data_IF_735414437456
#
_entry.id   IF_735414437456
#
_cell.length_a   1.000
_cell.length_b   1.000
_cell.length_c   1.000
_cell.angle_alpha   90.00
_cell.angle_beta   90.00
_cell.angle_gamma   90.00
#
_symmetry.space_group_name_H-M   'P 1'
#
loop_
_entity.id
_entity.type
_entity.pdbx_description
1 polymer ?
#
# COMPACT_ATOMS: atom_id res chain seq x y z
N UNK A 1 11.42 -10.53 9.05
CA UNK A 1 10.76 -11.35 10.39
C UNK A 1 9.44 -11.37 10.37
N UNK A 2 9.09 -10.10 11.81
CA UNK A 2 7.86 -9.90 11.93
C UNK A 2 6.74 -9.33 11.09
N UNK A 3 7.65 -8.54 10.50
CA UNK A 3 6.89 -7.48 8.59
C UNK A 3 6.86 -8.85 7.55
N UNK A 4 7.79 -9.78 7.67
CA UNK A 4 7.15 -10.66 6.70
C UNK A 4 5.90 -11.85 7.27
N UNK A 5 6.17 -12.00 8.57
CA UNK A 5 4.77 -12.69 8.97
C UNK A 5 3.58 -11.99 8.62
N UNK A 6 3.81 -10.59 8.93
CA UNK A 6 2.83 -9.84 8.83
C UNK A 6 2.05 -9.88 7.14
N UNK A 7 3.07 -9.89 6.29
CA UNK A 7 2.73 -9.47 4.93
C UNK A 7 2.40 -11.22 4.25
N UNK A 8 2.89 -12.03 4.41
CA UNK A 8 1.97 -13.23 4.89
C UNK A 8 0.89 -13.64 5.12
N UNK A 9 0.53 -12.92 6.05
CA UNK A 9 -0.89 -13.21 6.29
C UNK A 9 -1.90 -12.43 6.08
N UNK A 10 -1.42 -10.87 5.34
CA UNK A 10 -2.23 -10.54 4.19
C UNK A 10 -2.02 -10.77 3.08
N UNK A 11 -1.59 -11.03 2.26
CA UNK A 11 -1.14 -11.72 1.03
C UNK A 11 -2.08 -13.12 0.93
N UNK A 12 -2.10 -14.06 1.84
CA UNK A 12 -3.00 -14.85 2.26
C UNK A 12 -4.64 -14.10 2.29
N UNK A 13 -4.99 -13.00 3.10
CA UNK A 13 -6.19 -12.47 3.07
C UNK A 13 -6.25 -11.93 1.88
N UNK A 14 -5.68 -11.50 1.21
CA UNK A 14 -5.80 -10.57 -0.07
C UNK A 14 -6.50 -11.59 -1.19
N UNK A 15 -5.69 -12.66 -1.00
CA UNK A 15 -6.11 -13.61 -1.90
C UNK A 15 -7.74 -14.31 -1.65
N UNK A 16 -8.07 -14.24 -0.70
CA UNK A 16 -9.13 -14.93 -0.24
C UNK A 16 -9.85 -13.90 -0.66
N UNK A 17 -10.08 -12.33 0.07
CA UNK A 17 -10.49 -11.28 -0.30
C UNK A 17 -10.88 -11.07 -1.75
N UNK A 18 -10.06 -11.17 -2.05
CA UNK A 18 -10.30 -11.09 -3.66
C UNK A 18 -11.15 -11.39 -4.68
N UNK A 19 -11.55 -12.76 -3.60
CA UNK A 19 -12.60 -13.59 -4.44
C UNK A 19 -14.05 -13.59 -3.90
N UNK A 20 -14.24 -12.34 -3.00
CA UNK A 20 -15.81 -12.43 -2.24
C UNK A 20 -16.33 -11.47 -3.56
N UNK A 21 -17.92 -11.76 -2.83
CA UNK A 21 -18.54 -11.42 -4.03
C UNK A 21 -18.62 -9.82 -4.40
N UNK A 22 -18.05 -9.25 -3.27
CA UNK A 22 -18.14 -7.48 -3.10
C UNK A 22 -16.69 -7.49 -4.42
N UNK A 23 -16.08 -7.86 -4.23
CA UNK A 23 -14.21 -7.33 -5.30
C UNK A 23 -14.90 -7.84 -6.57
N UNK A 24 -15.49 -8.80 -6.84
CA UNK A 24 -15.86 -9.49 -8.23
C UNK A 24 -16.97 -8.77 -8.54
N UNK A 25 -18.19 -7.91 -8.34
CA UNK A 25 -19.01 -7.01 -8.71
C UNK A 25 -18.31 -5.60 -9.04
N UNK A 26 -17.54 -5.45 -7.98
CA UNK A 26 -16.75 -4.15 -8.41
C UNK A 26 -15.74 -4.03 -8.68
N UNK A 27 -14.69 -3.86 -10.32
CA UNK A 27 -13.63 -3.66 -10.42
C UNK A 27 -12.74 -3.01 -9.50
N UNK A 28 -13.68 -1.82 -9.35
CA UNK A 28 -12.72 -0.50 -8.08
C UNK A 28 -12.56 -0.59 -6.90
N UNK A 29 -13.43 -1.64 -6.58
CA UNK A 29 -12.94 -2.27 -5.20
C UNK A 29 -11.36 -3.02 -4.85
N UNK A 30 -10.78 -3.35 -6.02
CA UNK A 30 -9.90 -4.42 -6.17
C UNK A 30 -8.67 -3.15 -6.90
N UNK A 31 -9.11 -2.28 -7.27
CA UNK A 31 -8.11 -1.41 -7.64
C UNK A 31 -7.86 0.09 -6.77
N UNK A 32 -8.68 0.09 -5.67
CA UNK A 32 -8.39 0.95 -4.66
C UNK A 32 -7.21 0.32 -3.34
N UNK A 33 -7.58 -0.91 -3.21
CA UNK A 33 -6.78 -2.07 -2.43
C UNK A 33 -5.13 -1.42 -2.34
N UNK A 34 -4.40 -1.54 -3.48
CA UNK A 34 -3.16 -1.12 -2.87
C UNK A 34 -3.01 0.41 -2.87
N UNK A 35 -3.41 1.42 -3.02
CA UNK A 35 -3.58 2.63 -3.29
C UNK A 35 -4.36 2.75 -1.69
N UNK A 36 -5.21 2.02 -1.06
CA UNK A 36 -5.88 2.67 0.36
C UNK A 36 -4.67 2.28 1.36
N UNK A 37 -3.69 0.84 0.81
CA UNK A 37 -3.05 0.08 1.67
C UNK A 37 -1.58 0.94 1.98
N UNK A 38 -0.97 1.54 1.14
CA UNK A 38 0.33 2.57 0.62
C UNK A 38 -0.29 3.67 1.07
N UNK A 39 -1.23 4.09 1.25
CA UNK A 39 -1.59 5.63 1.67
C UNK A 39 -1.42 5.36 3.50
N UNK A 40 -2.37 4.19 3.93
CA UNK A 40 -2.87 4.36 5.24
C UNK A 40 -1.12 3.65 6.00
N UNK A 41 -0.35 2.71 5.35
CA UNK A 41 0.95 2.45 6.01
C UNK A 41 1.94 3.99 5.94
N UNK A 42 1.71 4.78 5.19
CA UNK A 42 2.74 5.98 5.11
C UNK A 42 1.51 6.56 6.50
N UNK A 43 0.70 7.24 6.65
CA UNK A 43 -0.27 7.87 7.15
C UNK A 43 0.20 7.48 9.04
N UNK A 44 0.31 5.97 9.09
CA UNK A 44 0.34 5.15 10.34
C UNK A 44 1.97 4.99 10.86
N UNK A 45 2.68 5.12 10.10
CA UNK A 45 4.52 5.13 9.75
C UNK A 45 4.50 7.20 10.55
N UNK A 46 4.04 7.69 10.02
CA UNK A 46 4.94 9.07 9.86
C UNK A 46 3.86 9.45 11.47
N UNK A 47 2.54 9.03 11.92
CA UNK A 47 2.44 8.93 13.56
C UNK A 47 3.05 8.50 14.75
N UNK A 48 3.16 6.89 14.22
CA UNK A 48 4.71 6.55 14.67
C UNK A 48 6.21 7.07 15.00
N UNK A 49 5.97 7.82 14.26
CA UNK A 49 7.71 8.50 14.35
C UNK A 49 7.56 10.09 14.93
N UNK A 50 6.36 10.78 14.61
CA UNK A 50 6.06 11.58 15.97
C UNK A 50 5.81 11.30 17.17
N UNK A 51 4.84 10.12 17.44
CA UNK A 51 4.65 9.52 18.93
C UNK A 51 6.34 9.18 19.16
N UNK A 52 7.06 8.80 18.98
CA UNK A 52 8.43 8.09 19.16
C UNK A 52 9.61 9.38 19.87
N UNK A 53 9.51 10.35 18.15
CA UNK A 53 10.00 11.24 18.77
C UNK A 53 9.68 12.11 19.87
N UNK A 54 8.54 12.47 20.03
CA UNK A 54 7.65 12.83 21.70
C UNK A 54 7.44 11.94 23.01
N UNK A 55 7.96 10.70 22.89
CA UNK A 55 8.12 10.00 23.54
C UNK A 55 9.63 10.35 24.35
N UNK A 56 10.42 10.43 23.39
CA UNK A 56 11.99 10.33 23.53
C UNK A 56 12.49 11.41 23.90
N UNK A 57 11.67 12.92 23.97
CA UNK A 57 11.62 13.84 24.25
C UNK A 57 11.22 14.47 25.46
N UNK A 58 10.35 13.33 26.14
CA UNK A 58 9.38 13.36 27.59
C UNK A 58 8.07 14.23 27.35
N UNK A 59 7.89 14.79 26.25
CA UNK A 59 6.18 15.27 25.79
C UNK A 59 5.49 14.35 26.57
N UNK A 60 5.41 12.79 26.13
CA UNK A 60 4.37 11.87 26.76
C UNK A 60 4.42 12.06 28.32
N UNK A 61 5.27 12.46 29.54
CA UNK A 61 5.19 11.94 30.23
C UNK A 61 4.22 13.02 31.50
N UNK A 62 4.21 14.13 30.88
CA UNK A 62 2.99 14.52 31.74
C UNK A 62 1.05 14.35 30.63
N UNK A 63 0.34 13.33 32.00
CA UNK A 63 -0.92 12.87 31.24
C UNK A 63 -1.30 14.05 30.49
N UNK A 64 -1.33 15.45 31.12
CA UNK A 64 -2.63 16.49 29.71
C UNK A 64 -2.10 16.98 28.52
N UNK A 65 -1.09 16.86 28.56
CA UNK A 65 0.16 17.22 27.35
C UNK A 65 -0.15 15.73 26.50
N UNK A 66 0.21 14.92 27.49
CA UNK A 66 0.07 13.47 26.68
C UNK A 66 -1.73 13.17 25.77
N UNK A 67 -2.50 13.61 26.59
CA UNK A 67 -3.96 13.48 26.32
C UNK A 67 -4.09 14.14 25.11
N UNK A 68 -3.69 15.36 25.02
CA UNK A 68 -3.72 16.14 23.80
C UNK A 68 -3.06 16.15 22.30
N UNK A 69 -1.74 15.15 22.49
CA UNK A 69 -0.91 14.84 21.64
C UNK A 69 -1.49 13.73 21.15
N UNK A 70 -1.98 12.68 22.08
CA UNK A 70 -2.54 11.57 21.32
C UNK A 70 -3.97 11.85 21.04
N UNK A 71 -5.05 12.76 21.25
CA UNK A 71 -6.22 12.56 20.28
C UNK A 71 -6.28 13.94 19.28
N UNK A 72 -5.11 14.79 19.40
CA UNK A 72 -4.55 15.74 18.37
C UNK A 72 -4.21 14.69 16.92
N UNK A 73 -3.24 13.79 17.57
CA UNK A 73 -2.71 13.10 16.56
C UNK A 73 -3.91 12.23 15.44
N UNK A 74 -5.31 11.68 16.63
CA UNK A 74 -5.81 10.33 16.09
C UNK A 74 -6.99 11.00 15.08
N UNK A 75 -7.48 12.56 15.67
CA UNK A 75 -8.34 13.36 15.14
C UNK A 75 -7.88 13.66 13.29
N UNK A 76 -6.73 14.03 13.69
CA UNK A 76 -5.61 14.02 12.43
C UNK A 76 -5.54 12.85 11.26
N UNK A 77 -5.65 11.92 11.94
CA UNK A 77 -5.59 9.83 11.41
C UNK A 77 -7.19 10.08 10.54
N UNK A 78 -7.92 10.75 11.56
CA UNK A 78 -9.11 10.93 10.65
C UNK A 78 -9.53 11.56 9.60
N UNK A 79 -9.33 12.55 9.55
CA UNK A 79 -8.88 13.78 8.74
C UNK A 79 -8.44 13.24 7.39
N UNK A 80 -7.14 12.88 7.53
CA UNK A 80 -6.07 11.96 6.74
C UNK A 80 -6.70 11.29 6.23
N UNK A 81 -7.35 9.85 6.78
CA UNK A 81 -7.68 8.66 6.39
C UNK A 81 -9.11 9.03 5.16
N UNK A 82 -10.38 9.74 5.81
CA UNK A 82 -11.51 10.23 5.26
C UNK A 82 -11.38 10.65 3.53
N UNK A 83 -10.39 12.25 3.57
CA UNK A 83 -9.81 12.81 2.28
C UNK A 83 -9.13 12.05 1.61
N UNK A 84 -7.78 11.08 1.89
CA UNK A 84 -7.40 10.05 1.18
C UNK A 84 -7.77 9.18 0.56
N UNK A 85 -8.81 8.27 1.36
CA UNK A 85 -9.66 7.17 0.94
C UNK A 85 -10.87 7.90 -0.09
N UNK A 86 -11.40 8.62 0.02
CA UNK A 86 -12.15 9.47 -1.00
C UNK A 86 -11.55 9.98 -2.31
N UNK A 87 -10.18 10.58 -2.19
CA UNK A 87 -9.51 11.07 -3.78
C UNK A 87 -9.32 10.04 -4.41
N UNK A 88 -9.23 8.58 -3.23
CA UNK A 88 -8.37 7.52 -3.77
C UNK A 88 -9.33 6.45 -4.52
N UNK A 89 -10.83 6.68 -4.29
CA UNK A 89 -12.25 5.83 -4.65
C UNK A 89 -12.36 7.01 -6.13
N UNK A 90 -11.94 8.53 -5.94
CA UNK A 90 -12.49 9.19 -7.29
C UNK A 90 -11.24 8.52 -8.52
N UNK A 91 -9.73 8.48 -7.78
CA UNK A 91 -9.04 7.94 -8.91
C UNK A 91 -9.16 6.21 -9.73
N UNK A 92 -9.71 5.86 -8.44
CA UNK A 92 -10.24 4.32 -8.79
C UNK A 92 -11.42 3.93 -9.85
N UNK A 93 -11.67 5.19 -10.07
CA UNK A 93 -13.44 5.00 -10.95
C UNK A 93 -13.04 5.93 -12.30
N UNK A 94 -11.80 6.54 -12.02
CA UNK A 94 -11.38 7.30 -13.37
C UNK A 94 -10.94 6.03 -13.90
N UNK A 95 -9.85 5.44 -13.08
CA UNK A 95 -9.33 4.43 -13.84
C UNK A 95 -9.42 3.04 -13.90
N UNK A 96 -10.66 2.82 -13.48
CA UNK A 96 -11.69 1.83 -14.11
C UNK A 96 -12.15 2.02 -15.36
N UNK A 97 -12.93 2.92 -15.11
CA UNK A 97 -13.36 3.71 -16.57
C UNK A 97 -12.52 3.78 -17.85
N UNK A 98 -11.13 3.85 -18.19
CA UNK A 98 -10.23 4.20 -18.77
C UNK A 98 -9.52 2.65 -19.11
N UNK A 99 -10.00 1.54 -18.18
CA UNK A 99 -9.26 0.50 -18.76
C UNK A 99 -10.46 -0.20 -19.52
N UNK A 100 -11.87 -0.29 -18.99
CA UNK A 100 -12.74 -0.67 -20.19
C UNK A 100 -13.14 0.16 -21.29
N UNK A 101 -12.82 1.37 -21.10
CA UNK A 101 -12.93 2.12 -22.46
C UNK A 101 -12.02 1.13 -23.32
N UNK A 102 -10.51 0.92 -23.00
CA UNK A 102 -9.54 0.39 -24.07
C UNK A 102 -10.24 -0.97 -23.99
N UNK A 103 -10.69 -1.52 -23.50
CA UNK A 103 -11.07 -2.96 -23.69
C UNK A 103 -11.88 -3.02 -24.79
N UNK A 104 -12.80 -2.08 -24.37
CA UNK A 104 -13.77 -2.15 -25.98
C UNK A 104 -13.34 -1.39 -26.68
N UNK A 105 -12.50 -1.13 -26.61
CA UNK A 105 -11.94 -0.51 -28.41
C UNK A 105 -11.50 -1.41 -29.28
N UNK A 106 -10.59 -2.47 -28.42
CA UNK A 106 -9.75 -3.63 -28.77
C UNK A 106 -10.34 -4.80 -29.13
N UNK A 107 -11.98 -4.81 -28.53
CA UNK A 107 -12.90 -5.96 -29.12
C UNK A 107 -13.22 -5.34 -30.75
N UNK A 108 -13.32 -4.10 -30.67
CA UNK A 108 -14.08 -3.63 -31.66
C UNK A 108 -13.58 -3.67 -32.68
N UNK A 109 -12.09 -3.56 -32.86
CA UNK A 109 -11.02 -3.41 -33.76
C UNK A 109 -10.69 -4.86 -34.21
N UNK A 110 -11.14 -6.32 -34.21
CA UNK A 110 -10.64 -7.64 -34.65
C UNK A 110 -11.80 -7.45 -35.26
N UNK A 111 -11.57 -7.74 -36.93
CA UNK A 111 -11.95 -8.29 -38.26
C UNK A 111 -12.42 -9.23 -38.12
N UNK A 112 -14.18 -9.45 -38.37
CA UNK A 112 -15.15 -10.89 -38.34
C UNK A 112 -14.24 -11.43 -39.67
N UNK A 113 -13.39 -12.77 -39.01
CA UNK A 113 -12.81 -13.39 -39.53
C UNK A 113 -14.01 -14.31 -39.72
N UNK A 114 -14.29 -14.60 -41.15
CA UNK A 114 -14.69 -16.06 -41.13
C UNK A 114 -14.01 -17.32 -41.14
N UNK A 115 -14.89 -18.05 -40.55
CA UNK A 115 -14.60 -19.45 -39.89
C UNK A 115 -13.95 -20.17 -41.69
N UNK A 116 -12.89 -20.37 -41.46
CA UNK A 116 -12.25 -21.54 -42.27
C UNK A 116 -10.53 -21.51 -42.53
N UNK A 117 -10.36 -22.70 -42.14
CA UNK A 117 -9.05 -23.62 -42.07
C UNK A 117 -8.26 -23.15 -41.01
N UNK A 118 -7.61 -24.10 -40.71
CA UNK A 118 -6.84 -24.57 -39.10
C UNK A 118 -5.18 -24.13 -39.49
N UNK A 119 -4.82 -23.96 -39.04
CA UNK A 119 -3.07 -23.76 -38.20
C UNK A 119 -2.37 -22.39 -38.75
N UNK A 120 -2.59 -21.19 -37.31
CA UNK A 120 -1.61 -20.71 -37.09
C UNK A 120 -1.74 -20.33 -35.84
N UNK A 121 -0.99 -20.68 -34.85
CA UNK A 121 0.02 -20.66 -33.94
C UNK A 121 0.30 -19.30 -34.23
N UNK A 122 0.15 -18.39 -32.99
CA UNK A 122 1.50 -17.45 -32.81
C UNK A 122 0.65 -15.66 -32.11
N UNK A 123 -0.77 -15.84 -32.43
CA UNK A 123 -1.43 -14.51 -31.61
C UNK A 123 -2.83 -15.09 -30.81
N UNK A 124 -2.43 -15.55 -29.81
CA UNK A 124 -3.64 -15.58 -28.90
C UNK A 124 -3.39 -15.47 -27.01
N UNK A 125 -2.37 -14.37 -27.02
CA UNK A 125 -2.06 -13.92 -25.68
C UNK A 125 -2.67 -12.50 -25.37
N UNK A 126 -3.45 -11.93 -26.02
CA UNK A 126 -4.40 -10.94 -25.96
C UNK A 126 -6.20 -11.48 -25.30
N UNK A 127 -5.88 -11.90 -24.25
CA UNK A 127 -7.21 -12.28 -23.99
C UNK A 127 -7.51 -11.11 -23.12
N UNK A 128 -8.29 -9.88 -23.21
CA UNK A 128 -8.80 -9.16 -22.79
C UNK A 128 -9.69 -9.60 -21.73
N UNK A 129 -10.03 -9.02 -20.41
CA UNK A 129 -10.62 -9.74 -18.97
C UNK A 129 -11.87 -9.08 -19.30
N UNK A 130 -12.54 -10.52 -20.09
CA UNK A 130 -14.36 -10.57 -20.31
C UNK A 130 -14.82 -11.41 -19.21
N UNK A 131 -15.42 -10.98 -18.16
CA UNK A 131 -16.39 -11.59 -17.31
C UNK A 131 -17.61 -10.44 -18.26
N UNK A 132 -19.03 -11.74 -18.61
CA UNK A 132 -20.21 -10.61 -18.75
C UNK A 132 -20.90 -10.65 -17.48
N UNK A 133 -21.21 -9.10 -17.54
CA UNK A 133 -22.27 -8.61 -16.70
C UNK A 133 -23.91 -9.02 -17.46
N UNK A 134 -24.96 -9.07 -16.22
CA UNK A 134 -25.92 -9.30 -16.98
C UNK A 134 -26.49 -8.27 -17.76
N UNK A 135 -27.16 -8.37 -18.89
CA UNK A 135 -27.76 -6.99 -19.08
C UNK A 135 -28.50 -6.10 -18.44
N UNK A 136 -28.18 -5.29 -17.72
CA UNK A 136 -29.19 -4.02 -17.02
C UNK A 136 -28.83 -2.61 -17.74
N UNK A 137 -30.19 -2.59 -18.16
CA UNK A 137 -30.09 -0.59 -19.33
C UNK A 137 -30.09 0.29 -18.01
N UNK A 138 -29.07 0.87 -17.61
CA UNK A 138 -28.93 1.78 -16.89
C UNK A 138 -27.27 2.37 -16.49
N UNK A 139 -26.93 2.56 -18.03
CA UNK A 139 -25.43 2.98 -17.70
C UNK A 139 -24.90 4.55 -17.09
N UNK A 140 -25.85 5.37 -16.66
CA UNK A 140 -25.69 6.22 -15.98
C UNK A 140 -26.31 6.23 -14.24
N UNK A 141 -27.12 5.17 -14.19
CA UNK A 141 -27.01 5.21 -12.76
C UNK A 141 -26.30 4.36 -12.18
N UNK A 142 -25.67 3.08 -12.63
CA UNK A 142 -24.74 2.56 -12.10
C UNK A 142 -23.57 2.96 -11.73
N UNK A 143 -22.58 3.93 -12.44
CA UNK A 143 -21.51 4.55 -12.45
C UNK A 143 -21.49 5.14 -10.90
N UNK A 144 -22.50 6.23 -10.83
CA UNK A 144 -22.95 7.15 -9.72
C UNK A 144 -22.65 5.92 -8.12
N UNK A 145 -23.75 4.88 -8.46
CA UNK A 145 -24.13 3.97 -7.49
C UNK A 145 -22.57 3.11 -6.96
N UNK A 146 -22.02 2.91 -7.81
CA UNK A 146 -20.64 2.31 -7.90
C UNK A 146 -19.57 2.52 -7.00
N UNK A 147 -19.68 4.39 -7.93
CA UNK A 147 -18.92 5.65 -6.80
C UNK A 147 -19.00 5.86 -5.34
N UNK A 148 -19.81 5.53 -5.10
CA UNK A 148 -20.50 5.86 -4.02
C UNK A 148 -20.55 4.82 -2.46
N UNK A 149 -20.84 3.32 -3.64
CA UNK A 149 -20.36 2.04 -2.76
C UNK A 149 -18.78 2.11 -2.23
N UNK A 150 -18.24 2.42 -3.25
CA UNK A 150 -16.65 2.52 -3.77
C UNK A 150 -15.91 3.49 -1.99
N UNK A 151 -16.41 4.80 -2.70
CA UNK A 151 -16.35 5.64 -2.11
C UNK A 151 -16.50 5.61 -0.20
N UNK A 152 -17.83 4.76 0.13
CA UNK A 152 -18.47 5.25 1.16
C UNK A 152 -17.71 3.76 1.85
N UNK A 153 -17.33 2.24 1.27
CA UNK A 153 -16.72 1.15 1.82
C UNK A 153 -15.35 1.70 2.23
N UNK A 154 -14.91 2.42 1.29
CA UNK A 154 -13.29 2.52 1.90
C UNK A 154 -13.00 3.46 2.66
N UNK A 155 -13.74 4.91 2.89
CA UNK A 155 -13.77 5.74 3.91
C UNK A 155 -14.10 5.45 4.79
N UNK A 156 -15.29 4.66 5.23
CA UNK A 156 -15.42 3.99 6.70
C UNK A 156 -14.44 2.67 6.65
N UNK A 157 -14.45 1.62 5.93
CA UNK A 157 -12.91 0.89 6.87
C UNK A 157 -11.77 1.92 6.76
N UNK A 158 -11.55 2.82 6.25
CA UNK A 158 -9.78 3.46 6.82
C UNK A 158 -10.30 3.82 8.17
N UNK A 159 -11.50 4.53 8.00
CA UNK A 159 -11.62 5.36 9.36
C UNK A 159 -11.65 4.23 10.64
N UNK A 160 -12.64 3.47 10.56
CA UNK A 160 -12.43 2.27 11.44
C UNK A 160 -10.93 1.68 11.84
N UNK A 161 -10.12 1.20 10.62
CA UNK A 161 -8.64 1.15 10.96
C UNK A 161 -7.86 1.89 11.17
N UNK A 162 -8.27 3.28 11.00
CA UNK A 162 -7.51 4.17 11.92
C UNK A 162 -7.60 4.58 12.92
N UNK A 163 -8.77 4.39 13.44
CA UNK A 163 -9.46 4.45 14.90
C UNK A 163 -8.96 3.34 15.96
N UNK A 164 -8.87 2.11 15.35
CA UNK A 164 -8.67 1.10 15.75
C UNK A 164 -6.67 0.85 16.03
N UNK A 165 -6.08 1.08 14.88
CA UNK A 165 -4.91 0.78 15.11
C UNK A 165 -4.18 2.26 15.55
N UNK A 166 -4.42 3.54 15.04
CA UNK A 166 -4.05 4.64 15.94
C UNK A 166 -4.02 4.91 17.17
N UNK A 167 -5.56 4.18 17.90
CA UNK A 167 -5.48 4.18 19.20
C UNK A 167 -4.25 2.66 19.95
N UNK A 168 -4.12 1.50 18.91
CA UNK A 168 -3.21 0.59 19.76
C UNK A 168 -1.90 0.91 19.29
N UNK A 169 -1.51 1.95 18.28
CA UNK A 169 -0.10 2.49 18.05
C UNK A 169 0.01 3.27 19.37
N UNK A 170 -1.02 4.34 19.59
CA UNK A 170 -0.60 5.35 20.77
C UNK A 170 -0.44 5.01 21.97
N UNK A 171 -1.28 3.84 22.55
CA UNK A 171 -0.75 2.66 23.73
C UNK A 171 0.03 2.12 23.20
N UNK A 172 0.97 1.25 22.35
CA UNK A 172 2.02 0.73 22.04
C UNK A 172 3.06 2.11 22.88
N UNK A 173 3.24 3.03 22.11
CA UNK A 173 4.37 3.95 22.08
C UNK A 173 4.40 4.28 23.68
N UNK A 174 3.48 4.43 24.66
CA UNK A 174 2.94 5.00 26.14
C UNK A 174 3.89 3.52 26.94
N UNK A 175 3.10 3.12 26.08
CA UNK A 175 3.28 1.10 27.25
C UNK A 175 5.54 1.23 26.81
N UNK A 176 5.34 1.30 25.83
CA UNK A 176 7.09 1.60 25.17
C UNK A 176 7.66 2.47 26.80
N UNK A 177 7.58 3.78 26.46
CA UNK A 177 7.88 4.88 27.81
C UNK A 177 7.77 4.00 28.94
N UNK A 178 6.34 3.42 29.07
CA UNK A 178 6.53 2.88 30.73
C UNK A 178 8.11 2.10 31.25
N UNK A 179 7.78 0.94 30.19
CA UNK A 179 8.98 0.28 29.98
C UNK A 179 10.27 0.50 30.23
N UNK A 180 10.66 2.04 29.55
CA UNK A 180 12.38 2.41 29.21
C UNK A 180 12.63 1.60 28.09
N UNK A 181 11.41 1.28 27.31
CA UNK A 181 11.81 0.47 25.64
C UNK A 181 11.83 2.18 24.82
N UNK A 182 12.97 1.75 23.69
CA UNK A 182 12.77 2.84 22.88
C UNK A 182 11.61 2.71 21.76
N UNK A 183 10.65 3.09 21.79
CA UNK A 183 9.11 3.27 20.75
C UNK A 183 9.58 2.96 19.28
N UNK A 184 10.71 3.39 18.97
CA UNK A 184 11.31 3.67 17.54
C UNK A 184 11.89 2.09 17.27
N UNK A 185 12.02 1.73 18.08
CA UNK A 185 12.91 -0.60 17.63
C UNK A 185 11.42 -1.31 17.81
N UNK A 186 9.89 -0.91 18.03
CA UNK A 186 9.20 -1.36 18.39
C UNK A 186 7.80 -1.17 17.21
N UNK A 187 7.30 0.39 17.65
CA UNK A 187 6.88 0.74 17.42
C UNK A 187 6.44 0.91 15.57
N UNK A 188 7.02 0.74 14.36
CA UNK A 188 7.31 0.88 13.22
C UNK A 188 7.05 -0.70 12.71
N UNK A 189 7.73 -1.70 13.32
CA UNK A 189 7.80 -3.30 12.27
C UNK A 189 6.03 -3.47 12.53
N UNK A 190 5.38 -3.05 13.78
CA UNK A 190 4.25 -3.44 14.49
C UNK A 190 3.43 -2.64 13.51
N UNK A 191 3.31 -1.56 13.43
CA UNK A 191 2.53 -0.81 12.23
C UNK A 191 2.68 -1.15 11.13
N UNK A 192 3.72 -1.60 10.60
CA UNK A 192 3.83 -2.29 9.38
C UNK A 192 3.20 -3.66 9.08
N UNK A 193 3.02 -4.38 10.30
CA UNK A 193 2.83 -6.10 10.09
C UNK A 193 0.91 -5.58 10.57
N UNK A 194 0.31 -4.83 11.19
CA UNK A 194 -1.07 -5.25 11.83
C UNK A 194 -1.65 -3.89 10.42
N UNK A 195 -1.14 -2.83 10.03
CA UNK A 195 -1.58 -1.71 9.44
C UNK A 195 -2.62 -2.70 8.02
N UNK A 196 -1.56 -3.38 7.27
CA UNK A 196 -2.27 -3.99 5.96
C UNK A 196 -3.58 -5.10 6.28
N UNK A 197 -3.40 -5.45 7.47
CA UNK A 197 -3.88 -6.38 7.65
C UNK A 197 -5.26 -6.15 8.29
N UNK A 198 -5.10 -5.13 9.45
CA UNK A 198 -6.52 -5.33 9.53
C UNK A 198 -7.11 -4.04 8.56
N UNK A 199 -6.44 -3.17 7.96
CA UNK A 199 -7.33 -2.38 6.97
C UNK A 199 -7.88 -2.94 5.61
N UNK A 200 -7.06 -4.51 4.72
CA UNK A 200 -7.50 -5.13 4.52
C UNK A 200 -8.95 -6.20 4.64
N UNK A 201 -8.78 -6.64 5.72
CA UNK A 201 -9.57 -6.57 6.45
C UNK A 201 -10.99 -6.28 6.67
N UNK A 202 -10.98 -5.01 7.13
CA UNK A 202 -12.25 -3.93 6.95
C UNK A 202 -12.72 -3.62 5.78
N UNK A 203 -11.44 -3.23 4.44
CA UNK A 203 -12.17 -3.16 3.17
C UNK A 203 -12.96 -4.43 2.92
N UNK A 204 -12.74 -5.48 3.08
CA UNK A 204 -13.20 -6.82 2.60
C UNK A 204 -14.68 -6.46 3.60
N UNK A 205 -14.88 -6.82 4.83
CA UNK A 205 -16.15 -7.02 5.19
C UNK A 205 -16.98 -5.65 5.35
N UNK A 206 -16.63 -4.71 5.08
CA UNK A 206 -17.41 -3.65 4.77
C UNK A 206 -18.22 -3.79 3.47
N UNK A 207 -16.89 -3.30 2.60
CA UNK A 207 -17.84 -4.06 1.47
C UNK A 207 -18.53 -5.08 1.12
N UNK A 208 -18.74 -6.25 2.01
CA UNK A 208 -19.29 -7.78 1.57
C UNK A 208 -20.69 -7.13 2.55
N UNK A 209 -20.96 -6.22 3.52
CA UNK A 209 -22.16 -5.55 4.22
C UNK A 209 -22.55 -4.66 3.37
N UNK A 210 -21.84 -3.59 2.84
CA UNK A 210 -22.02 -2.67 1.74
C UNK A 210 -23.13 -2.63 0.72
N UNK A 211 -22.26 -4.01 -0.19
CA UNK A 211 -22.86 -4.16 -1.28
C UNK A 211 -24.25 -5.03 -0.78
N UNK A 212 -25.17 -5.20 -0.36
CA UNK A 212 -26.02 -6.13 -0.10
C UNK A 212 -27.11 -4.63 0.02
N UNK A 213 -26.94 -3.32 0.05
CA UNK A 213 -27.51 -2.18 -0.02
C UNK A 213 -27.21 -1.26 -1.46
N UNK A 214 -27.09 -2.46 -2.23
CA UNK A 214 -26.01 -1.14 -3.65
C UNK A 214 -27.22 -0.58 -4.37
N UNK A 215 -28.05 -0.61 -4.69
CA UNK A 215 -29.24 -0.02 -5.04
C UNK A 215 -30.09 1.16 -3.97
N UNK A 216 -29.46 1.48 -3.25
CA UNK A 216 -29.83 1.82 -2.45
C UNK A 216 -29.17 3.77 -1.55
N UNK A 217 -30.05 4.38 -1.08
CA UNK A 217 -29.32 5.69 -0.76
C UNK A 217 -28.06 5.52 0.54
N UNK A 218 -28.32 4.27 1.31
CA UNK A 218 -27.29 3.73 2.82
C UNK A 218 -25.85 4.36 2.61
N UNK A 219 -24.99 3.81 1.10
CA UNK A 219 -23.80 4.14 1.10
C UNK A 219 -23.45 5.11 0.50
N UNK A 220 -24.21 6.43 0.13
CA UNK A 220 -24.77 8.06 -0.01
C UNK A 220 -24.35 8.79 1.34
N UNK A 221 -25.69 8.33 2.09
CA UNK A 221 -25.95 8.68 3.31
C UNK A 221 -24.67 8.47 4.41
N UNK A 222 -24.42 7.14 4.39
CA UNK A 222 -22.81 7.05 5.38
C UNK A 222 -21.58 7.67 4.77
N UNK A 223 -21.75 8.20 3.26
CA UNK A 223 -20.37 8.87 2.87
C UNK A 223 -20.65 10.34 3.26
N UNK A 224 -21.82 11.02 3.48
CA UNK A 224 -22.10 12.40 3.98
C UNK A 224 -21.44 12.54 5.23
N UNK A 225 -21.83 11.10 6.01
CA UNK A 225 -21.73 11.14 7.62
C UNK A 225 -20.58 11.49 7.85
N UNK A 226 -19.87 10.24 7.46
CA UNK A 226 -18.43 10.43 7.01
C UNK A 226 -17.79 11.73 7.04
N UNK A 227 -18.53 12.06 5.75
CA UNK A 227 -17.84 13.89 5.74
C UNK A 227 -17.72 14.75 6.78
N UNK A 228 -18.99 14.51 6.33
CA UNK A 228 -19.29 15.31 8.14
C UNK A 228 -18.33 15.33 9.69
N UNK A 229 -18.46 13.69 9.76
CA UNK A 229 -17.33 13.40 11.10
C UNK A 229 -15.95 13.69 10.44
N UNK A 230 -15.24 13.88 9.37
CA UNK A 230 -13.93 14.39 9.02
C UNK A 230 -13.86 15.99 9.67
N UNK A 231 -15.17 16.73 8.81
CA UNK A 231 -14.85 17.59 9.15
C UNK A 231 -15.22 18.46 10.41
N UNK A 232 -15.60 17.67 11.49
CA UNK A 232 -15.70 17.97 12.90
C UNK A 232 -13.97 17.72 13.41
N UNK A 233 -13.74 16.73 12.97
CA UNK A 233 -12.08 16.19 13.38
C UNK A 233 -11.31 17.18 12.72
N UNK A 234 -11.68 17.88 11.60
CA UNK A 234 -10.72 19.05 11.26
C UNK A 234 -10.56 20.26 11.89
N UNK A 235 -12.00 20.49 12.79
CA UNK A 235 -11.81 21.85 13.47
C UNK A 235 -11.70 21.18 14.88
N UNK A 236 -10.97 20.18 15.33
CA UNK A 236 -10.73 19.76 16.57
C UNK A 236 -9.09 19.85 16.60
N UNK A 237 -8.42 19.36 15.10
CA UNK A 237 -7.13 19.61 15.05
C UNK A 237 -6.38 20.51 14.44
N UNK A 238 -7.23 21.78 14.60
CA UNK A 238 -7.00 22.91 14.26
C UNK A 238 -7.30 23.72 15.32
N UNK A 239 -7.82 23.20 16.45
CA UNK A 239 -8.00 23.94 17.81
C UNK A 239 -6.54 23.55 18.20
N UNK A 240 -6.33 22.30 18.21
CA UNK A 240 -5.02 21.85 18.56
C UNK A 240 -3.61 22.43 17.95
N UNK A 241 -2.38 22.77 18.85
CA UNK A 241 -1.95 23.40 19.12
C UNK A 241 -0.65 22.70 18.48
N UNK A 242 -0.45 21.41 18.91
CA UNK A 242 0.10 20.46 18.59
C UNK A 242 0.44 19.60 17.21
N UNK A 243 -0.73 19.71 16.49
CA UNK A 243 -0.95 19.11 15.14
C UNK A 243 -1.30 19.92 14.33
N UNK A 244 -2.14 21.05 14.47
CA UNK A 244 -2.78 22.23 13.67
C UNK A 244 -1.78 22.66 12.11
N UNK A 245 -0.50 22.52 12.57
CA UNK A 245 0.67 22.59 11.54
C UNK A 245 0.94 21.22 10.28
N UNK A 246 0.40 20.04 11.08
CA UNK A 246 0.74 19.03 10.44
C UNK A 246 -0.68 19.18 9.35
N UNK A 247 -1.80 19.47 9.44
CA UNK A 247 -2.99 19.62 8.23
C UNK A 247 -2.37 19.70 7.02
N UNK A 248 -1.41 20.88 7.16
CA UNK A 248 -1.35 21.68 5.56
C UNK A 248 0.25 20.78 4.72
N UNK A 249 0.82 19.55 5.91
CA UNK A 249 1.82 19.25 4.88
C UNK A 249 1.48 17.37 4.95
N UNK A 250 2.34 17.36 3.64
CA UNK A 250 2.68 15.92 3.51
C UNK A 250 1.47 15.72 2.24
N UNK A 251 1.06 16.31 2.05
CA UNK A 251 0.33 15.77 0.73
C UNK A 251 0.68 15.76 -0.31
N UNK A 252 1.80 16.41 -0.83
CA UNK A 252 2.05 15.95 -2.18
C UNK A 252 2.88 15.33 -2.29
N UNK A 253 4.01 14.61 -1.69
CA UNK A 253 4.42 13.08 -1.72
C UNK A 253 2.93 11.98 -1.83
N UNK A 254 2.28 12.78 -0.64
CA UNK A 254 0.54 11.09 -0.70
C UNK A 254 -0.17 11.39 -1.84
N UNK A 255 -0.38 12.21 -2.50
CA UNK A 255 -1.03 12.36 -3.63
C UNK A 255 -0.56 11.57 -5.25
N UNK A 256 1.14 12.18 -5.19
CA UNK A 256 1.71 11.57 -6.01
C UNK A 256 2.12 9.78 -6.18
N UNK A 257 2.31 9.60 -5.02
CA UNK A 257 2.34 8.22 -4.09
C UNK A 257 0.99 7.37 -4.74
N UNK A 258 -0.36 7.69 -4.54
CA UNK A 258 -1.30 7.35 -4.63
C UNK A 258 -1.48 7.27 -6.60
N UNK A 259 -1.14 8.57 -7.10
CA UNK A 259 -1.50 8.02 -8.44
C UNK A 259 -0.76 6.63 -8.90
N UNK A 260 0.50 6.75 -8.97
CA UNK A 260 1.29 5.27 -8.72
C UNK A 260 0.79 3.74 -8.27
N UNK A 261 0.16 4.27 -6.93
CA UNK A 261 -0.31 3.11 -6.81
C UNK A 261 -1.79 2.96 -7.50
N UNK A 262 -2.35 3.40 -7.57
CA UNK A 262 -3.27 3.28 -9.05
C UNK A 262 -3.03 2.20 -9.84
N UNK A 263 -1.99 2.64 -10.42
CA UNK A 263 -1.31 1.50 -11.28
C UNK A 263 -0.90 -0.07 -11.01
N UNK A 264 -0.76 -0.02 -9.89
CA UNK A 264 -0.65 -1.18 -8.80
C UNK A 264 -1.79 -1.74 -8.81
N UNK A 265 -3.09 -0.96 -8.28
CA UNK A 265 -4.63 -1.48 -8.14
C UNK A 265 -4.91 -1.93 -9.41
N UNK A 266 -4.37 -1.54 -10.94
CA UNK A 266 -4.39 -2.17 -12.11
C UNK A 266 -3.96 -3.53 -12.27
N UNK A 267 -2.66 -3.30 -12.29
CA UNK A 267 -2.15 -4.82 -12.20
C UNK A 267 -2.93 -6.21 -11.05
N UNK A 268 -2.76 -5.58 -9.66
CA UNK A 268 -3.79 -6.34 -9.18
C UNK A 268 -5.17 -6.77 -9.75
N UNK A 269 -5.86 -5.73 -10.04
CA UNK A 269 -7.68 -6.38 -10.71
C UNK A 269 -6.99 -7.39 -12.07
N UNK A 270 -6.35 -7.27 -12.77
CA UNK A 270 -5.97 -8.07 -14.27
C UNK A 270 -5.78 -9.43 -13.93
N UNK A 271 -4.61 -9.35 -12.70
CA UNK A 271 -4.24 -10.82 -12.67
C UNK A 271 -4.31 -11.37 -11.52
N UNK A 272 -5.14 -10.71 -10.62
CA UNK A 272 -5.69 -11.33 -9.20
C UNK A 272 -6.50 -12.31 -9.56
N UNK A 273 -7.19 -12.77 -10.89
CA UNK A 273 -8.46 -13.75 -11.41
C UNK A 273 -7.37 -14.18 -12.37
N UNK A 274 -6.33 -13.98 -13.28
CA UNK A 274 -5.33 -14.83 -13.76
C UNK A 274 -4.99 -15.81 -13.67
N UNK A 275 -3.99 -15.37 -12.54
CA UNK A 275 -3.26 -16.60 -11.67
C UNK A 275 -3.45 -16.72 -10.31
N UNK A 276 -3.72 -17.93 -10.39
CA UNK A 276 -4.08 -18.41 -8.36
C UNK A 276 -2.72 -18.41 -7.67
N UNK A 277 -3.04 -17.92 -6.34
CA UNK A 277 -1.90 -17.11 -5.40
C UNK A 277 -1.33 -15.60 -6.07
N UNK A 278 -1.76 -15.54 -6.87
CA UNK A 278 -0.65 -13.70 -7.62
C UNK A 278 -1.26 -13.38 -6.67
N UNK A 279 -2.39 -12.73 -5.79
CA UNK A 279 -2.29 -11.76 -5.04
C UNK A 279 -1.84 -11.58 -4.02
N UNK A 280 -1.47 -12.99 -3.36
CA UNK A 280 -0.35 -13.42 -2.20
C UNK A 280 0.84 -13.12 -2.39
N UNK A 281 1.28 -13.49 -3.31
CA UNK A 281 2.85 -13.09 -3.93
C UNK A 281 2.81 -11.79 -4.39
N UNK A 282 1.66 -10.75 -4.54
CA UNK A 282 2.06 -9.53 -4.95
C UNK A 282 2.12 -8.75 -4.04
N UNK A 283 1.86 -9.00 -2.79
CA UNK A 283 1.90 -8.26 -0.97
C UNK A 283 3.36 -8.32 -0.84
N UNK A 284 4.40 -9.97 -1.10
CA UNK A 284 5.14 -9.99 -0.83
C UNK A 284 6.41 -9.28 -1.18
N UNK A 285 6.18 -9.53 -2.97
CA UNK A 285 7.36 -9.43 -3.82
C UNK A 285 7.29 -7.29 -3.76
N UNK A 286 6.49 -7.04 -3.67
CA UNK A 286 6.12 -5.57 -2.79
C UNK A 286 6.86 -5.20 -1.77
N UNK A 287 5.82 -5.92 -1.09
CA UNK A 287 6.35 -5.05 0.90
C UNK A 287 7.67 -5.61 1.25
N UNK A 288 8.35 -6.31 1.20
CA UNK A 288 9.47 -7.03 1.41
C UNK A 288 10.51 -5.81 0.74
N UNK A 289 11.08 -5.87 -0.51
CA UNK A 289 11.52 -4.83 -1.43
C UNK A 289 11.30 -2.95 -1.32
N UNK A 290 10.20 -2.70 -0.56
CA UNK A 290 9.85 -1.89 -0.40
C UNK A 290 10.18 -1.44 1.10
N UNK A 291 10.14 -2.12 2.23
CA UNK A 291 10.87 -2.23 3.40
C UNK A 291 11.92 -1.96 3.47
N UNK A 292 12.75 -2.86 2.56
CA UNK A 292 14.34 -3.13 2.99
C UNK A 292 14.95 -1.20 1.82
N UNK A 293 14.14 -0.98 0.93
CA UNK A 293 14.38 0.17 0.64
C UNK A 293 13.83 1.57 1.58
N UNK A 294 12.81 1.54 2.45
CA UNK A 294 12.54 2.37 3.20
C UNK A 294 13.55 2.27 4.31
N UNK A 295 14.22 1.31 4.97
CA UNK A 295 15.59 1.44 5.67
C UNK A 295 16.44 2.12 5.17
N UNK A 296 16.91 2.02 4.06
CA UNK A 296 18.01 2.61 3.48
C UNK A 296 17.70 4.36 2.61
N UNK A 297 16.15 4.33 2.62
CA UNK A 297 16.33 6.02 2.79
C UNK A 297 16.29 6.83 3.90
N UNK A 298 15.69 6.44 4.65
CA UNK A 298 15.91 6.59 6.63
C UNK A 298 17.40 6.85 7.01
N UNK A 299 18.17 5.99 6.51
CA UNK A 299 19.87 5.57 6.64
C UNK A 299 19.92 7.43 5.71
N UNK A 300 20.38 6.85 4.56
CA UNK A 300 20.59 8.36 3.86
C UNK A 300 20.10 9.44 4.09
N UNK A 301 19.06 9.60 4.27
CA UNK A 301 18.37 10.77 4.94
C UNK A 301 19.09 11.13 6.49
N UNK A 302 18.67 10.90 6.87
CA UNK A 302 19.83 10.87 8.40
C UNK A 302 21.22 11.51 8.37
N UNK A 303 22.09 10.31 7.39
CA UNK A 303 22.91 10.93 7.02
C UNK A 303 23.64 12.19 6.27
N UNK A 304 22.66 12.82 5.63
CA UNK A 304 22.47 13.71 4.78
C UNK A 304 22.06 15.15 5.79
N UNK A 305 20.90 14.80 6.44
CA UNK A 305 20.75 15.82 7.53
C UNK A 305 22.18 15.85 9.15
N UNK A 306 22.33 14.93 9.12
CA UNK A 306 24.12 14.86 10.12
C UNK A 306 25.09 15.56 9.23
N UNK A 307 25.18 15.28 7.77
CA UNK A 307 26.01 16.00 7.24
C UNK A 307 26.09 17.68 6.86
N UNK A 308 25.17 18.27 6.70
CA UNK A 308 24.33 19.28 6.73
C UNK A 308 24.76 19.97 7.89
N UNK A 309 24.82 19.47 8.59
CA UNK A 309 24.64 19.65 10.94
C UNK A 309 26.45 20.20 11.14
N UNK A 310 26.93 19.11 10.42
CA UNK A 310 28.26 19.08 10.52
C UNK A 310 28.98 20.37 9.48
N UNK A 311 28.47 20.81 8.53
CA UNK A 311 29.19 21.90 7.87
C UNK A 311 29.51 23.64 8.79
N UNK A 312 28.64 23.24 9.88
CA UNK A 312 28.84 23.93 10.74
C UNK A 312 28.88 23.93 11.82
N UNK A 313 29.34 22.51 12.63
CA UNK A 313 30.05 22.40 13.17
C UNK A 313 31.15 21.36 13.56
N UNK A 314 32.48 21.63 13.67
CA UNK A 314 34.01 20.90 13.31
C UNK A 314 33.88 20.23 14.09
N UNK A 315 33.94 18.77 13.98
CA UNK A 315 34.71 17.63 14.41
C UNK A 315 33.36 16.84 14.71
N UNK A 316 33.24 14.85 14.25
CA UNK A 316 33.30 13.83 14.93
C UNK A 316 32.71 12.83 13.61
N UNK A 317 33.70 12.38 13.33
CA UNK A 317 33.98 11.55 12.37
C UNK A 317 33.24 10.23 12.92
N UNK A 318 32.07 9.54 12.94
CA UNK A 318 31.28 8.37 13.51
C UNK A 318 32.09 7.94 12.19
N UNK A 319 32.54 6.55 11.60
CA UNK A 319 32.70 5.85 10.71
C UNK A 319 31.74 4.91 10.42
N UNK A 320 30.75 5.83 9.98
CA UNK A 320 29.17 5.46 8.66
C UNK A 320 29.91 4.12 7.64
N UNK A 321 29.35 2.96 7.60
CA UNK A 321 29.46 2.06 6.95
C UNK A 321 29.04 2.36 5.45
N UNK A 322 29.96 2.18 4.42
CA UNK A 322 29.53 2.73 2.89
C UNK A 322 28.03 2.25 2.41
N UNK A 323 28.15 3.00 1.53
CA UNK A 323 26.06 3.05 1.48
C UNK A 323 26.31 1.86 0.37
N UNK A 324 27.08 1.48 -0.54
CA UNK A 324 26.98 0.00 -0.80
C UNK A 324 27.14 -1.10 -0.08
N UNK A 325 27.63 -1.10 1.17
CA UNK A 325 28.18 -1.88 2.31
C UNK A 325 26.59 -2.45 2.33
N UNK A 326 25.81 -1.55 3.26
CA UNK A 326 24.49 -1.52 3.42
C UNK A 326 23.83 -1.79 2.76
N UNK A 327 23.56 -1.82 1.31
CA UNK A 327 22.43 -2.11 0.03
C UNK A 327 23.24 -3.93 -0.13
N UNK A 328 24.27 -4.03 -0.03
CA UNK A 328 24.59 -5.68 -0.06
C UNK A 328 23.77 -5.79 1.22
N UNK A 329 24.32 -5.66 2.34
CA UNK A 329 23.83 -6.55 3.54
C UNK A 329 22.33 -6.67 3.38
N UNK A 330 21.74 -5.48 3.09
CA UNK A 330 19.96 -5.27 2.90
C UNK A 330 20.21 -6.58 1.80
N UNK A 331 20.29 -6.67 0.74
CA UNK A 331 20.45 -7.68 -0.45
C UNK A 331 20.26 -9.26 0.46
N UNK A 332 21.47 -9.42 0.64
CA UNK A 332 21.69 -10.73 1.52
C UNK A 332 20.97 -11.50 2.52
N UNK A 333 20.34 -10.31 3.43
CA UNK A 333 19.20 -10.80 4.59
C UNK A 333 18.33 -10.53 3.94
N UNK A 334 17.66 -10.15 2.91
CA UNK A 334 16.57 -10.36 2.55
C UNK A 334 16.29 -12.00 1.43
N UNK A 335 17.33 -12.59 0.91
CA UNK A 335 16.83 -13.82 0.51
C UNK A 335 16.65 -14.91 1.17
N UNK A 336 17.27 -15.27 2.57
CA UNK A 336 16.97 -16.15 3.25
C UNK A 336 15.42 -16.45 3.82
N UNK A 337 14.90 -14.22 4.25
CA UNK A 337 13.14 -14.07 4.27
C UNK A 337 12.49 -15.00 3.12
N UNK A 338 13.04 -14.19 1.92
CA UNK A 338 12.30 -14.79 0.73
C UNK A 338 11.87 -16.62 0.55
N UNK A 339 12.85 -17.01 0.86
CA UNK A 339 13.17 -18.64 1.01
C UNK A 339 12.50 -18.99 2.04
N UNK A 340 12.54 -18.98 2.98
CA UNK A 340 11.63 -19.25 3.89
C UNK A 340 10.23 -19.00 4.20
N UNK A 341 9.96 -17.67 3.49
CA UNK A 341 8.69 -17.70 3.04
C UNK A 341 7.99 -18.06 1.98
N UNK A 342 8.49 -18.87 0.74
CA UNK A 342 7.85 -19.60 -0.01
C UNK A 342 8.08 -21.41 0.39
N UNK A 343 9.03 -21.43 1.68
CA UNK A 343 8.57 -22.82 1.91
C UNK A 343 7.57 -22.83 3.19
N UNK A 344 7.43 -21.62 3.30
CA UNK A 344 6.12 -21.67 4.65
C UNK A 344 4.56 -21.64 3.75
N UNK A 345 4.55 -20.74 2.48
CA UNK A 345 4.02 -21.36 1.61
C UNK A 345 3.18 -22.69 1.20
N UNK A 346 4.53 -23.74 1.07
CA UNK A 346 4.28 -25.15 0.38
C UNK A 346 4.05 -25.92 1.82
N UNK A 347 4.53 -25.46 3.41
CA UNK A 347 4.53 -26.48 3.93
C UNK A 347 3.05 -26.24 4.88
N UNK A 348 2.28 -24.81 4.64
CA UNK A 348 1.02 -24.83 5.15
C UNK A 348 0.22 -25.16 4.21
N UNK A 349 0.90 -25.96 2.66
CA UNK A 349 -0.41 -25.77 1.68
C UNK A 349 -1.41 -24.73 0.83
N UNK A 350 -0.52 -23.70 1.19
CA UNK A 350 -1.70 -22.24 0.60
C UNK A 350 -1.66 -22.17 -1.32
N UNK A 351 0.02 -22.31 -1.44
CA UNK A 351 0.12 -22.52 -2.64
C UNK A 351 1.25 -23.47 -3.22
N UNK A 352 0.50 -24.49 -4.03
CA UNK A 352 1.91 -25.42 -4.73
C UNK A 352 2.15 -24.75 -6.22
N UNK A 353 3.61 -24.47 -5.74
CA UNK A 353 4.27 -23.85 -6.76
C UNK A 353 5.54 -25.10 -7.46
N UNK A 354 5.15 -25.06 -8.75
CA UNK A 354 6.93 -25.73 -9.16
C UNK A 354 7.71 -25.37 -8.38
N UNK A 355 8.77 -25.94 -8.92
CA UNK A 355 10.52 -25.63 -7.97
C UNK A 355 10.85 -24.76 -9.04
N UNK A 356 10.39 -24.64 -10.38
CA UNK A 356 10.89 -24.16 -11.19
C UNK A 356 10.52 -22.43 -11.41
N UNK A 357 9.07 -22.29 -11.12
CA UNK A 357 8.71 -21.23 -10.30
C UNK A 357 8.97 -20.83 -9.37
N UNK A 358 9.35 -21.38 -8.23
CA UNK A 358 9.79 -21.10 -6.98
C UNK A 358 11.57 -20.33 -7.78
N UNK A 359 12.34 -21.06 -8.55
CA UNK A 359 13.41 -20.20 -8.96
C UNK A 359 13.30 -18.71 -9.60
N UNK A 360 12.56 -19.17 -10.33
CA UNK A 360 12.34 -18.04 -11.06
C UNK A 360 12.12 -16.75 -9.72
N UNK A 361 11.17 -16.84 -9.38
CA UNK A 361 10.15 -16.11 -8.09
C UNK A 361 11.25 -15.87 -7.17
N UNK A 362 12.42 -16.14 -6.86
CA UNK A 362 13.65 -15.56 -5.91
C UNK A 362 13.97 -15.23 -7.18
N UNK A 363 14.79 -15.12 -8.44
CA UNK A 363 15.64 -14.30 -9.24
C UNK A 363 14.57 -13.37 -9.30
N UNK A 364 13.71 -13.05 -9.56
CA UNK A 364 13.03 -11.73 -9.77
C UNK A 364 12.40 -10.90 -8.55
N UNK A 365 12.75 -11.60 -7.38
CA UNK A 365 13.00 -10.86 -5.93
C UNK A 365 13.92 -10.35 -6.00
N UNK A 366 14.78 -10.91 -6.21
CA UNK A 366 16.45 -10.37 -6.10
C UNK A 366 16.35 -9.15 -6.79
N UNK A 367 15.71 -9.12 -8.19
CA UNK A 367 15.99 -7.99 -9.28
C UNK A 367 14.73 -6.90 -8.46
N UNK A 368 13.92 -7.27 -7.62
CA UNK A 368 12.66 -5.94 -6.91
C UNK A 368 13.98 -5.14 -5.83
N UNK A 369 14.29 -6.31 -5.30
CA UNK A 369 15.32 -5.45 -4.06
C UNK A 369 16.29 -4.77 -4.55
N UNK A 370 17.41 -5.15 -5.59
CA UNK A 370 17.96 -4.44 -5.92
C UNK A 370 17.42 -3.06 -6.90
N UNK A 371 16.69 -3.57 -7.37
CA UNK A 371 15.62 -1.92 -8.13
C UNK A 371 15.39 -0.96 -6.58
N UNK A 372 14.80 -1.57 -5.89
CA UNK A 372 14.38 -1.14 -4.40
C UNK A 372 15.68 0.09 -3.87
N UNK A 373 16.91 -0.79 -4.24
CA UNK A 373 18.13 -0.09 -3.03
C UNK A 373 18.54 1.11 -4.10
N UNK A 374 18.65 0.74 -5.09
CA UNK A 374 19.45 1.58 -6.35
C UNK A 374 18.33 3.15 -6.45
N UNK A 375 16.91 2.54 -6.26
CA UNK A 375 15.69 3.75 -6.54
C UNK A 375 15.81 4.41 -4.92
N UNK A 376 15.43 3.71 -4.08
CA UNK A 376 15.73 4.90 -2.94
C UNK A 376 17.24 5.55 -2.59
N UNK A 377 18.43 5.20 -3.57
CA UNK A 377 19.48 5.46 -3.17
C UNK A 377 19.30 7.14 -4.16
N UNK A 378 18.72 6.59 -5.12
CA UNK A 378 18.43 7.83 -6.57
C UNK A 378 17.68 9.03 -5.86
N UNK A 379 16.39 8.39 -5.19
CA UNK A 379 15.27 9.25 -5.00
C UNK A 379 15.86 10.25 -3.50
N UNK A 380 16.62 9.82 -3.17
CA UNK A 380 17.32 10.38 -1.66
C UNK A 380 18.13 11.75 -1.96
N UNK A 381 18.85 11.54 -2.78
CA UNK A 381 19.78 12.32 -3.25
C UNK A 381 19.34 13.66 -4.54
N UNK A 382 18.76 12.92 -5.32
CA UNK A 382 17.63 13.77 -5.90
C UNK A 382 16.82 14.72 -5.03
N UNK A 383 15.89 14.42 -4.15
CA UNK A 383 15.07 15.09 -3.50
C UNK A 383 15.79 15.95 -2.86
N UNK A 384 17.20 15.82 -2.17
CA UNK A 384 17.97 16.21 -1.48
C UNK A 384 18.38 17.65 -2.26
N UNK A 385 18.96 17.22 -3.13
CA UNK A 385 19.49 18.01 -4.51
C UNK A 385 18.20 19.78 -4.39
N UNK A 386 16.77 19.30 -4.57
CA UNK A 386 16.08 19.89 -4.59
C UNK A 386 15.38 20.67 -3.45
N UNK A 387 16.56 20.53 -2.35
CA UNK A 387 16.22 21.48 -0.84
C UNK A 387 14.62 20.00 -0.44
N UNK A 388 14.11 19.18 -0.79
CA UNK A 388 12.83 18.58 0.09
C UNK A 388 13.83 17.77 0.95
N UNK A 389 12.94 17.19 1.86
CA UNK A 389 13.32 16.40 3.11
C UNK A 389 13.05 15.23 2.72
N UNK A 390 14.12 13.90 2.39
CA UNK A 390 13.99 12.67 2.10
C UNK A 390 13.28 11.80 2.92
N UNK A 391 12.82 12.16 3.70
CA UNK A 391 12.18 11.12 4.92
C UNK A 391 10.37 11.49 4.32
N UNK A 392 10.01 12.60 4.35
CA UNK A 392 9.19 13.09 3.94
C UNK A 392 8.60 13.13 2.31
N UNK A 393 9.05 13.52 1.63
CA UNK A 393 9.04 12.79 0.45
C UNK A 393 9.42 11.27 -0.60
N UNK A 394 10.21 11.02 -0.03
CA UNK A 394 10.74 9.88 -0.72
C UNK A 394 10.45 8.66 -0.02
N UNK A 395 9.63 8.56 1.11
CA UNK A 395 9.39 7.07 1.47
C UNK A 395 8.23 6.79 0.92
N UNK A 396 6.74 7.77 0.69
CA UNK A 396 5.67 7.54 0.02
C UNK A 396 6.06 7.40 -1.61
N UNK A 397 6.60 7.85 -2.19
CA UNK A 397 6.76 7.52 -4.00
C UNK A 397 7.48 6.29 -3.63
N UNK A 398 8.42 6.42 -3.30
CA UNK A 398 9.48 4.94 -2.95
C UNK A 398 8.22 3.73 -2.56
N UNK A 399 7.56 3.64 -1.82
CA UNK A 399 6.73 2.62 -1.67
C UNK A 399 5.82 2.57 -2.62
N UNK A 400 5.53 3.24 -2.93
CA UNK A 400 4.03 2.94 -4.18
C UNK A 400 4.82 2.85 -5.33
N UNK A 401 6.11 3.15 -5.71
CA UNK A 401 7.11 2.50 -6.76
C UNK A 401 7.52 1.33 -6.53
N UNK A 402 7.65 0.63 -5.46
CA UNK A 402 7.91 -0.55 -5.15
C UNK A 402 6.85 -1.49 -5.59
N UNK A 403 5.93 -0.92 -5.07
CA UNK A 403 4.46 -1.99 -5.05
C UNK A 403 4.19 -2.21 -6.75
N UNK A 404 4.71 -0.98 -7.82
CA UNK A 404 4.06 -1.30 -9.03
C UNK A 404 5.56 -1.73 -9.90
N UNK A 405 6.69 -1.77 -9.47
CA UNK A 405 8.06 -2.87 -9.81
C UNK A 405 7.39 -4.02 -9.88
N UNK A 406 7.32 -4.75 -8.12
CA UNK A 406 7.10 -5.68 -7.55
C UNK A 406 6.01 -6.25 -8.42
N UNK A 407 5.02 -6.24 -8.77
CA UNK A 407 3.74 -6.96 -9.58
C UNK A 407 3.94 -6.87 -10.46
N UNK A 408 4.63 -6.23 -11.62
CA UNK A 408 4.95 -6.52 -12.64
C UNK A 408 6.13 -6.86 -13.04
N UNK A 409 7.18 -7.16 -12.25
CA UNK A 409 8.06 -8.37 -11.98
C UNK A 409 7.80 -9.95 -11.76
N UNK A 410 6.60 -9.53 -10.86
CA UNK A 410 5.79 -11.00 -10.63
C UNK A 410 5.04 -11.02 -11.77
N UNK A 411 4.52 -10.15 -12.36
CA UNK A 411 3.72 -10.63 -13.40
C UNK A 411 4.27 -11.25 -14.61
N UNK A 412 5.55 -10.44 -14.97
CA UNK A 412 6.46 -11.11 -15.80
C UNK A 412 7.47 -12.19 -15.57
N UNK A 413 7.54 -13.22 -13.99
CA UNK A 413 7.59 -14.33 -13.97
C UNK A 413 6.48 -15.24 -14.28
N UNK A 414 5.58 -14.97 -13.62
CA UNK A 414 4.40 -15.87 -14.40
C UNK A 414 4.01 -15.79 -15.99
N UNK A 415 4.79 -14.80 -16.13
CA UNK A 415 4.20 -15.60 -17.98
C UNK A 415 5.46 -15.78 -18.51
N UNK A 416 6.53 -16.08 -17.82
CA UNK A 416 7.85 -16.50 -18.73
C UNK A 416 7.58 -18.58 -17.99
N UNK A 417 7.04 -18.29 -16.96
CA UNK A 417 6.85 -19.66 -16.56
C UNK A 417 5.63 -20.48 -17.18
N UNK A 418 4.90 -19.59 -17.60
CA UNK A 418 3.68 -20.08 -18.25
C UNK A 418 4.07 -20.20 -19.97
N UNK A 419 4.39 -19.52 -20.20
CA UNK A 419 5.57 -20.00 -21.82
C UNK A 419 6.23 -20.93 -21.28
N UNK A 420 6.61 -21.20 -20.89
CA UNK A 420 7.60 -22.68 -20.36
C UNK A 420 6.54 -23.71 -20.36
N UNK A 421 5.95 -24.09 -20.21
CA UNK A 421 4.29 -24.68 -20.15
C UNK A 421 4.58 -25.65 -18.68
N UNK A 422 5.00 -24.97 -17.43
CA UNK A 422 5.30 -25.30 -16.27
C UNK A 422 4.14 -24.54 -15.39
N UNK A 423 3.17 -23.90 -15.82
CA UNK A 423 2.49 -23.69 -15.11
C UNK A 423 1.09 -23.60 -15.56
#
# INVERSE_FOLDING_TARGET
MLTTVGLLFTGELLDHVSRWRAMQTIDELIIIIPVVLNLKGNLEMNLSARLGTAANIGELDDPITRRKIILGNLSLLQVQATVVSFVAACVSVIVGSIVQLTASSAIASTPDFDSGNTNSTVFHYARLPHRPMPPHDSKLKSGLTEFTMVASSAMLSTCISSVILGSFMCTLIVLCRRFGRDPDNIAPPIAACLGDLVTLCLIGAVSSVLITFLNTLYPLILGILLILSAIICFIFVRQNTFVRRLVTQGWSPLFGAMLISSGTGMVLDIFASRYEGFPLLAIVISGLPGSVGSILVSRLSTALHAAASTRVSSSRHSKEPSPRLVMLTLLLVTLPIEVAFLSTLRALGWLRLPIIFALFSVVFFCCAVCTSLYLAQFLTNFLWSRKRDPDMYALPIHSALMDLVGQLLLVLCFEIVTALGVY
#
